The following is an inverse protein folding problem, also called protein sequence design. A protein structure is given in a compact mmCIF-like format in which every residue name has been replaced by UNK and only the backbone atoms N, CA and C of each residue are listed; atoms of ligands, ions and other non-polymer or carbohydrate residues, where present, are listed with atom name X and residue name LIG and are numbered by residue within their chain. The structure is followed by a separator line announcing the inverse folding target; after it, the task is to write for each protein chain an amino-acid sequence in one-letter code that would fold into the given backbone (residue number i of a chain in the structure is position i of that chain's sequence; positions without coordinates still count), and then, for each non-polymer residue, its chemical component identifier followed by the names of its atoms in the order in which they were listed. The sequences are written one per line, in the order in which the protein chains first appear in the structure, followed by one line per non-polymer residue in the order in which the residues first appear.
data_IF_908977661477
#
_entry.id   IF_908977661477
#
_cell.length_a   1.000
_cell.length_b   1.000
_cell.length_c   1.000
_cell.angle_alpha   90.00
_cell.angle_beta   90.00
_cell.angle_gamma   90.00
#
_symmetry.space_group_name_H-M   'P 1'
#
loop_
_entity.id
_entity.type
_entity.pdbx_description
1 polymer ?
#
# COMPACT_ATOMS: atom_id res chain seq x y z
N UNK A 1 13.40 -5.31 21.83
CA UNK A 1 11.90 -4.31 21.97
C UNK A 1 10.62 -5.60 22.18
N UNK A 2 10.15 -4.56 23.37
CA UNK A 2 8.97 -5.23 23.80
C UNK A 2 7.52 -5.48 23.10
N UNK A 3 7.14 -6.55 23.62
CA UNK A 3 5.54 -6.10 22.63
C UNK A 3 5.18 -5.71 22.09
N UNK A 4 5.07 -4.33 23.42
CA UNK A 4 4.06 -2.70 22.87
C UNK A 4 4.68 -2.26 21.89
N UNK A 5 5.93 -2.16 21.66
CA UNK A 5 7.10 -1.66 20.91
C UNK A 5 6.56 -2.34 19.51
N UNK A 6 6.70 -3.74 19.76
CA UNK A 6 6.36 -4.73 17.96
C UNK A 6 5.18 -4.06 17.49
N UNK A 7 4.28 -3.95 18.07
CA UNK A 7 2.92 -3.78 17.92
C UNK A 7 2.87 -2.04 17.36
N UNK A 8 3.61 -1.46 18.27
CA UNK A 8 3.56 0.34 17.59
C UNK A 8 4.15 0.19 16.27
N UNK A 9 4.92 -0.55 15.89
CA UNK A 9 5.65 -0.26 14.86
C UNK A 9 5.43 -1.27 13.97
N UNK A 10 4.54 -2.32 13.84
CA UNK A 10 3.30 -2.90 13.13
C UNK A 10 2.21 -1.98 12.60
N UNK A 11 1.38 -1.29 13.63
CA UNK A 11 0.72 -0.27 13.30
C UNK A 11 1.01 1.08 12.13
N UNK A 12 2.49 1.34 12.61
CA UNK A 12 2.78 2.76 11.71
C UNK A 12 3.27 1.72 10.66
N UNK A 13 3.69 0.85 10.36
CA UNK A 13 4.39 0.13 9.03
C UNK A 13 2.80 0.17 7.72
N UNK A 14 1.83 -0.70 9.20
CA UNK A 14 0.24 -0.80 8.55
C UNK A 14 0.49 0.65 7.95
N UNK A 15 -0.26 1.97 8.47
CA UNK A 15 -0.27 3.17 8.05
C UNK A 15 1.02 3.14 6.83
N UNK A 16 1.83 3.37 6.89
CA UNK A 16 2.77 3.24 5.78
C UNK A 16 2.32 2.31 4.25
N UNK A 17 2.27 1.39 4.60
CA UNK A 17 1.90 0.38 3.39
C UNK A 17 0.41 1.09 2.83
N UNK A 18 -0.67 1.77 2.93
CA UNK A 18 -1.78 2.53 3.07
C UNK A 18 -1.42 3.61 2.03
N UNK A 19 -0.27 4.36 3.10
CA UNK A 19 -0.13 5.30 2.31
C UNK A 19 0.71 5.04 1.07
N UNK A 20 1.49 3.66 0.71
CA UNK A 20 1.95 3.36 -0.75
C UNK A 20 1.10 3.26 -1.42
N UNK A 21 -0.11 2.62 -1.16
CA UNK A 21 -1.55 1.98 -2.18
C UNK A 21 -1.66 3.77 -2.50
N UNK A 22 -1.86 4.71 -1.92
CA UNK A 22 -2.05 5.85 -2.44
C UNK A 22 -1.21 6.45 -3.04
N UNK A 23 -0.01 6.59 -3.02
CA UNK A 23 1.07 7.16 -3.63
C UNK A 23 1.03 6.09 -4.92
N UNK A 24 1.09 4.90 -5.47
CA UNK A 24 0.55 4.32 -6.66
C UNK A 24 -0.41 5.08 -7.26
N UNK A 25 -1.78 5.16 -6.69
CA UNK A 25 -3.06 5.44 -7.27
C UNK A 25 -2.64 6.93 -8.05
N UNK A 26 -1.67 7.94 -7.25
CA UNK A 26 -0.97 9.07 -7.56
C UNK A 26 -0.53 8.91 -9.14
N UNK A 27 0.56 7.90 -8.78
CA UNK A 27 1.33 8.10 -10.65
C UNK A 27 0.70 7.11 -10.94
N UNK A 28 -0.54 6.59 -10.78
CA UNK A 28 -1.89 6.33 -12.12
C UNK A 28 -2.02 7.22 -12.60
N UNK A 29 -2.84 8.26 -11.87
CA UNK A 29 -3.46 9.69 -12.59
C UNK A 29 -2.14 10.12 -13.04
N UNK A 30 -0.92 10.18 -12.81
CA UNK A 30 -0.15 11.55 -13.44
C UNK A 30 0.16 10.70 -14.82
N UNK A 31 0.08 9.26 -14.98
CA UNK A 31 0.42 8.54 -16.09
C UNK A 31 -0.91 8.85 -17.07
N UNK A 32 -1.79 8.83 -16.71
CA UNK A 32 -3.80 8.90 -17.32
C UNK A 32 -3.24 10.20 -18.15
N UNK A 33 -2.71 11.20 -16.79
CA UNK A 33 -2.66 12.65 -17.22
C UNK A 33 -2.05 12.90 -18.70
N UNK A 34 -0.89 11.94 -18.43
CA UNK A 34 0.29 12.20 -19.88
C UNK A 34 -0.27 11.78 -20.76
N UNK A 35 -1.07 10.44 -20.72
CA UNK A 35 -1.17 9.68 -21.59
C UNK A 35 -2.93 10.82 -22.68
N UNK A 36 -3.40 11.16 -21.72
CA UNK A 36 -4.62 11.97 -22.11
C UNK A 36 -3.71 13.27 -23.01
N UNK A 37 -2.96 13.70 -22.69
CA UNK A 37 -2.46 14.94 -23.30
C UNK A 37 -1.57 14.76 -24.83
N UNK A 38 -1.14 13.29 -24.49
CA UNK A 38 -0.52 13.48 -26.08
C UNK A 38 -1.55 12.65 -26.77
N UNK A 39 -2.80 12.12 -26.70
CA UNK A 39 -3.63 12.11 -27.68
C UNK A 39 -4.09 13.07 -28.73
N UNK A 40 -3.48 14.16 -28.16
CA UNK A 40 -3.53 15.68 -28.82
C UNK A 40 -2.17 15.78 -29.61
N UNK A 41 -1.07 15.69 -28.80
CA UNK A 41 0.34 15.30 -29.57
C UNK A 41 0.85 14.07 -30.34
N UNK A 42 0.34 13.31 -30.13
CA UNK A 42 0.32 12.70 -31.14
C UNK A 42 2.18 11.78 -30.81
N UNK A 43 2.69 12.00 -29.56
CA UNK A 43 4.22 11.23 -29.89
C UNK A 43 4.05 10.24 -29.62
N UNK A 44 4.48 8.91 -30.53
CA UNK A 44 4.50 7.78 -30.59
C UNK A 44 5.01 6.43 -29.66
N UNK A 45 6.52 7.89 -29.35
CA UNK A 45 7.30 6.54 -28.02
C UNK A 45 6.48 6.82 -26.69
N UNK A 46 5.59 7.80 -26.49
CA UNK A 46 4.41 7.99 -25.13
C UNK A 46 3.20 6.77 -25.66
N UNK A 47 2.73 6.74 -26.38
CA UNK A 47 1.93 5.78 -26.99
C UNK A 47 2.32 4.26 -26.72
N UNK A 48 3.67 4.18 -27.18
CA UNK A 48 4.73 2.79 -26.58
C UNK A 48 5.02 2.39 -25.54
N UNK A 49 5.20 3.65 -24.55
CA UNK A 49 6.01 3.20 -23.42
C UNK A 49 4.79 3.65 -22.24
N UNK A 50 3.85 4.55 -22.68
CA UNK A 50 2.81 4.63 -21.46
C UNK A 50 2.22 3.21 -20.93
N UNK A 51 1.97 2.48 -21.46
CA UNK A 51 1.06 1.05 -21.59
C UNK A 51 2.13 0.56 -20.70
N UNK A 52 3.34 0.44 -20.73
CA UNK A 52 4.12 -0.39 -19.92
C UNK A 52 4.26 -0.21 -18.42
N UNK A 53 4.39 1.11 -18.65
CA UNK A 53 4.58 2.01 -16.74
C UNK A 53 2.91 1.49 -16.31
N UNK A 54 1.80 2.03 -16.98
CA UNK A 54 0.28 1.48 -16.25
C UNK A 54 0.48 -0.09 -16.08
N UNK A 55 0.95 -0.68 -16.93
CA UNK A 55 1.06 -2.48 -16.24
C UNK A 55 1.96 -2.53 -15.14
N UNK A 56 3.08 -1.86 -15.18
CA UNK A 56 3.97 -2.21 -13.98
C UNK A 56 3.02 -1.69 -12.54
N UNK A 57 2.54 -0.34 -13.16
CA UNK A 57 1.49 0.06 -11.51
C UNK A 57 0.54 -0.73 -11.00
N UNK A 58 -0.13 -1.36 -12.05
CA UNK A 58 -1.37 -2.29 -11.72
C UNK A 58 -1.29 -3.51 -10.88
N UNK A 59 0.25 -4.17 -11.24
CA UNK A 59 0.96 -5.24 -10.42
C UNK A 59 1.41 -4.29 -9.22
N UNK A 60 2.41 -3.44 -9.09
CA UNK A 60 2.54 -3.25 -7.94
C UNK A 60 1.40 -2.99 -7.12
N UNK A 61 0.24 -2.35 -7.61
CA UNK A 61 -1.06 -2.02 -6.46
C UNK A 61 -1.52 -3.31 -5.98
N UNK A 62 -1.74 -4.32 -7.03
CA UNK A 62 -2.18 -5.63 -6.55
C UNK A 62 -1.22 -6.07 -5.41
N UNK A 63 0.01 -6.47 -5.48
CA UNK A 63 1.01 -6.72 -4.67
C UNK A 63 1.03 -5.89 -3.38
N UNK A 64 0.90 -4.81 -3.39
CA UNK A 64 0.89 -3.80 -2.03
C UNK A 64 -0.20 -3.97 -1.67
N UNK A 65 -1.73 -4.33 -2.37
CA UNK A 65 -2.86 -4.50 -1.45
C UNK A 65 -2.90 -5.87 -0.93
N UNK A 66 -2.23 -7.08 -1.62
CA UNK A 66 -2.06 -8.58 -0.96
C UNK A 66 -1.04 -8.25 0.10
N UNK A 67 0.05 -7.46 0.32
CA UNK A 67 0.99 -7.71 1.54
C UNK A 67 0.15 -6.49 2.78
N UNK A 68 -0.43 -5.39 2.32
CA UNK A 68 -1.36 -4.78 3.79
C UNK A 68 -2.03 -5.72 4.00
N UNK A 69 -3.23 -6.61 3.19
CA UNK A 69 -4.20 -7.49 3.90
C UNK A 69 -3.22 -8.08 4.65
N UNK A 70 -2.12 -9.21 4.07
CA UNK A 70 -1.45 -10.25 4.73
C UNK A 70 -0.65 -9.64 6.22
N UNK A 71 -0.13 -8.21 5.98
CA UNK A 71 0.37 -7.96 6.89
C UNK A 71 -0.84 -7.58 8.31
N UNK A 72 -1.80 -6.87 8.10
CA UNK A 72 -3.11 -6.41 8.99
C UNK A 72 -3.09 -7.88 9.22
N UNK A 73 -3.39 -9.07 9.40
CA UNK A 73 -3.89 -10.36 9.67
C UNK A 73 -2.69 -10.96 10.58
N UNK A 74 -1.60 -10.44 9.69
CA UNK A 74 -0.28 -10.95 11.07
C UNK A 74 -0.11 -10.33 12.30
N UNK A 75 -0.30 -8.53 12.00
CA UNK A 75 -0.89 -7.84 13.34
C UNK A 75 -1.61 -8.18 14.13
N UNK A 76 -3.05 -8.41 13.76
CA UNK A 76 -4.04 -9.24 14.40
C UNK A 76 -3.94 -10.49 15.35
N UNK A 77 -2.98 -10.81 14.47
CA UNK A 77 -2.81 -12.39 15.44
C UNK A 77 -1.59 -12.21 16.39
N UNK A 78 -0.76 -11.02 15.97
CA UNK A 78 0.25 -10.92 17.32
C UNK A 78 -0.60 -10.63 18.36
N UNK A 79 -1.29 -9.03 18.04
CA UNK A 79 -2.43 -9.12 19.04
C UNK A 79 -2.80 -9.95 19.84
N UNK A 80 -3.42 -10.94 19.12
CA UNK A 80 -4.71 -12.22 19.83
C UNK A 80 -3.54 -13.16 20.72
N UNK A 81 -2.25 -13.43 19.94
CA UNK A 81 -1.55 -14.56 20.51
C UNK A 81 -1.07 -13.63 21.94
N UNK A 82 -0.78 -12.61 22.14
CA UNK A 82 0.07 -12.05 22.82
C UNK A 82 -1.37 -11.54 24.55
N UNK A 83 -2.71 -11.76 23.60
CA UNK A 83 -3.69 -10.87 24.65
C UNK A 83 -3.26 -9.71 24.97
N UNK A 84 -3.36 -8.79 23.87
CA UNK A 84 -2.40 -7.34 24.59
C UNK A 84 -3.55 -6.34 24.48
N UNK A 85 -5.00 -6.93 24.00
CA UNK A 85 -6.66 -6.38 24.77
C UNK A 85 -6.89 -6.72 26.23
N UNK A 86 -6.10 -7.86 26.24
CA UNK A 86 -6.31 -8.07 27.90
C UNK A 86 -5.73 -7.25 28.76
N UNK A 87 -4.39 -7.28 28.60
CA UNK A 87 -3.38 -6.51 28.91
C UNK A 87 -3.09 -4.98 29.14
N UNK A 88 -3.90 -4.42 28.02
CA UNK A 88 -4.27 -3.08 28.02
C UNK A 88 -5.52 -2.81 28.58
N UNK A 89 -6.24 -3.40 28.91
CA UNK A 89 -7.65 -2.93 29.89
C UNK A 89 -6.95 -3.41 31.37
N UNK A 90 -6.98 -2.32 31.79
CA UNK A 90 -6.88 -3.07 33.33
C UNK A 90 -8.17 -3.38 34.34
N UNK A 91 -9.37 -3.44 33.84
CA UNK A 91 -10.53 -3.30 34.70
C UNK A 91 -10.73 -5.04 34.23
N UNK A 92 -10.81 -5.49 32.83
CA UNK A 92 -10.25 -6.86 32.42
C UNK A 92 -10.40 -7.84 33.33
#
# INVERSE_FOLDING_TARGET
MDKVQQLDLMDKIQRELKDLEQSQTAVLKKVSQIAAHNITLGVELLDQKLPDIQESIDKNMVAIAEISEAFEAHRNKFFSDNKMGTQLDPTA
#
